data_IF_909647529685
#
_entry.id   IF_909647529685
#
_cell.length_a   1.000
_cell.length_b   1.000
_cell.length_c   1.000
_cell.angle_alpha   90.00
_cell.angle_beta   90.00
_cell.angle_gamma   90.00
#
_symmetry.space_group_name_H-M   'P 1'
#
loop_
_entity.id
_entity.type
_entity.pdbx_description
1 polymer ?
#
# COMPACT_ATOMS: atom_id res chain seq x y z
N UNK A 1 57.09 22.61 39.29
CA UNK A 1 56.55 23.45 40.14
C UNK A 1 55.87 24.77 39.79
N UNK A 2 54.76 25.27 39.75
CA UNK A 2 54.57 26.73 39.15
C UNK A 2 55.26 27.67 37.98
N UNK A 3 54.15 28.61 37.44
CA UNK A 3 53.04 28.00 36.54
C UNK A 3 53.00 29.03 35.28
N UNK A 4 53.04 29.11 34.57
CA UNK A 4 51.96 29.42 33.32
C UNK A 4 51.63 31.11 33.50
N UNK A 5 51.57 31.73 32.06
CA UNK A 5 50.28 32.41 31.64
C UNK A 5 50.65 34.02 31.63
N UNK A 6 50.50 34.65 30.29
CA UNK A 6 49.92 35.24 29.57
C UNK A 6 49.79 35.92 28.42
N UNK A 7 49.77 35.39 27.36
CA UNK A 7 49.75 36.19 26.40
C UNK A 7 49.84 37.59 25.81
N UNK A 8 50.43 38.18 24.47
CA UNK A 8 49.46 38.48 23.55
C UNK A 8 50.24 40.04 23.11
N UNK A 9 50.68 40.43 21.75
CA UNK A 9 50.94 41.12 21.07
C UNK A 9 50.34 41.41 19.84
N UNK A 10 49.47 42.14 19.20
CA UNK A 10 49.03 42.30 17.61
C UNK A 10 50.23 43.07 17.25
N UNK A 11 50.26 42.99 16.05
CA UNK A 11 49.65 43.13 14.57
C UNK A 11 50.72 43.57 13.46
N UNK A 12 50.65 43.27 12.18
CA UNK A 12 50.75 44.29 11.35
C UNK A 12 51.98 44.00 10.55
N UNK A 13 52.42 43.43 9.30
CA UNK A 13 53.98 43.29 8.60
C UNK A 13 52.98 43.52 7.23
N UNK A 14 53.06 44.22 6.26
CA UNK A 14 53.68 44.58 4.85
C UNK A 14 52.65 43.77 3.59
N UNK A 15 52.76 44.01 2.39
CA UNK A 15 52.52 45.32 1.61
C UNK A 15 51.95 44.58 0.87
N UNK A 16 51.02 45.67 0.05
CA UNK A 16 51.15 45.94 -1.12
C UNK A 16 51.77 44.97 -2.50
N UNK A 17 51.76 45.19 -3.83
CA UNK A 17 50.62 45.84 -5.12
C UNK A 17 50.25 45.14 -6.18
N UNK A 18 49.24 45.85 -6.51
CA UNK A 18 48.88 45.46 -8.41
C UNK A 18 48.47 44.00 -8.52
N UNK A 19 47.54 43.91 -8.94
CA UNK A 19 46.92 44.46 -9.98
C UNK A 19 46.03 43.79 -11.44
N UNK A 20 44.58 43.98 -12.00
CA UNK A 20 44.21 43.35 -12.63
C UNK A 20 43.52 42.00 -12.85
N UNK A 21 42.38 41.47 -12.83
CA UNK A 21 42.36 39.96 -13.85
C UNK A 21 40.94 39.57 -13.22
N UNK A 22 39.91 39.46 -13.82
CA UNK A 22 38.48 39.19 -13.73
C UNK A 22 38.03 38.49 -11.84
N UNK A 23 36.84 39.17 -12.11
CA UNK A 23 36.01 38.24 -10.84
C UNK A 23 35.76 36.90 -11.20
N UNK A 24 36.43 36.21 -10.99
CA UNK A 24 36.01 34.87 -11.04
C UNK A 24 34.85 34.77 -9.99
N UNK A 25 33.77 34.87 -10.80
CA UNK A 25 32.40 34.19 -9.71
C UNK A 25 32.54 32.88 -9.38
N UNK A 26 33.31 32.90 -7.94
CA UNK A 26 33.26 31.76 -7.13
C UNK A 26 31.62 31.29 -7.03
N UNK A 27 31.13 30.45 -7.82
CA UNK A 27 29.40 29.87 -7.71
C UNK A 27 29.68 29.39 -6.30
N UNK A 28 29.08 30.06 -5.74
CA UNK A 28 28.80 29.60 -4.11
C UNK A 28 28.06 28.55 -4.22
N UNK A 29 28.41 27.60 -3.11
CA UNK A 29 28.12 26.03 -2.94
C UNK A 29 26.07 26.12 -3.18
N UNK A 30 25.83 25.52 -4.57
CA UNK A 30 24.14 25.36 -4.43
C UNK A 30 23.66 24.56 -3.20
N UNK A 31 22.74 25.21 -2.33
CA UNK A 31 22.52 24.69 -1.50
C UNK A 31 21.98 23.36 -1.35
N UNK A 32 22.88 22.26 -0.42
CA UNK A 32 22.40 20.95 -0.21
C UNK A 32 20.80 20.61 -0.91
N UNK A 33 20.36 20.73 -1.51
CA UNK A 33 18.53 20.62 -1.49
C UNK A 33 18.40 19.14 -0.76
N UNK A 34 17.53 19.37 0.48
CA UNK A 34 17.26 18.28 1.31
C UNK A 34 16.60 17.24 0.14
N UNK A 35 16.79 16.00 0.41
CA UNK A 35 17.02 14.74 -0.46
C UNK A 35 15.53 14.71 -0.85
N UNK A 36 14.83 15.22 -2.45
CA UNK A 36 13.75 14.47 -2.63
C UNK A 36 13.10 13.47 -2.08
N UNK A 37 11.70 13.22 -1.84
CA UNK A 37 11.24 11.89 -1.34
C UNK A 37 11.25 11.54 -2.88
N UNK A 38 12.25 10.17 -2.83
CA UNK A 38 11.54 9.25 -4.20
C UNK A 38 10.47 8.03 -3.94
N UNK A 39 9.41 8.34 -4.24
CA UNK A 39 7.92 8.33 -4.16
C UNK A 39 7.51 7.27 -5.27
N UNK A 40 7.36 5.65 -4.69
CA UNK A 40 7.01 5.18 -5.35
C UNK A 40 5.24 5.01 -5.17
N UNK A 41 3.85 5.76 -6.08
CA UNK A 41 3.16 5.10 -5.92
C UNK A 41 2.10 4.05 -6.50
N UNK A 42 1.79 3.18 -5.31
CA UNK A 42 1.27 1.73 -5.59
C UNK A 42 -0.49 2.27 -6.21
N UNK A 43 -0.73 1.02 -7.12
CA UNK A 43 -2.24 1.07 -7.55
C UNK A 43 -3.55 1.15 -6.55
N UNK A 44 -4.19 2.11 -5.70
CA UNK A 44 -5.32 1.83 -5.15
C UNK A 44 -5.80 0.79 -4.73
N UNK A 45 -6.40 0.02 -3.84
CA UNK A 45 -6.97 -1.03 -3.25
C UNK A 45 -8.50 -0.30 -3.32
N UNK A 46 -9.46 -1.15 -4.21
CA UNK A 46 -10.95 -0.91 -3.84
C UNK A 46 -11.60 -2.29 -3.16
N UNK A 47 -12.68 -2.04 -2.92
CA UNK A 47 -13.60 -3.21 -2.45
C UNK A 47 -13.85 -4.10 -3.95
N UNK A 48 -14.31 -3.62 -4.31
CA UNK A 48 -14.14 -4.30 -6.34
C UNK A 48 -13.01 -5.11 -6.54
N UNK A 49 -11.81 -4.68 -6.52
CA UNK A 49 -10.66 -5.23 -6.77
C UNK A 49 -10.34 -6.51 -5.64
N UNK A 50 -10.88 -6.42 -4.35
CA UNK A 50 -11.01 -7.37 -2.98
C UNK A 50 -11.78 -8.32 -3.33
N UNK A 51 -12.88 -8.19 -4.40
CA UNK A 51 -14.20 -9.10 -4.43
C UNK A 51 -13.72 -9.93 -5.70
N UNK A 52 -12.75 -9.30 -6.47
CA UNK A 52 -12.25 -10.11 -7.89
C UNK A 52 -11.48 -10.91 -7.78
N UNK A 53 -10.54 -10.53 -6.09
CA UNK A 53 -9.02 -11.33 -6.11
C UNK A 53 -10.24 -12.31 -5.51
N UNK A 54 -10.99 -12.16 -4.50
CA UNK A 54 -11.70 -13.34 -3.76
C UNK A 54 -12.29 -14.44 -4.55
N UNK A 55 -12.63 -14.06 -5.63
CA UNK A 55 -13.03 -15.17 -7.04
C UNK A 55 -12.63 -16.07 -8.01
N UNK A 56 -11.09 -15.37 -7.80
CA UNK A 56 -9.84 -16.14 -8.46
C UNK A 56 -9.29 -16.85 -7.20
N UNK A 57 -9.17 -17.05 -6.03
CA UNK A 57 -8.67 -17.77 -5.32
C UNK A 57 -8.57 -19.33 -5.59
N UNK A 58 -8.04 -19.97 -5.75
CA UNK A 58 -7.87 -21.05 -5.36
C UNK A 58 -8.26 -22.20 -3.89
N UNK A 59 -9.16 -23.09 -4.38
CA UNK A 59 -8.82 -23.84 -3.11
C UNK A 59 -7.78 -24.28 -2.26
N UNK A 60 -7.80 -24.89 -1.09
CA UNK A 60 -7.52 -24.90 -0.07
C UNK A 60 -6.46 -26.38 -0.78
N UNK A 61 -4.94 -27.19 -1.30
CA UNK A 61 -4.66 -28.36 -1.32
C UNK A 61 -5.43 -29.29 0.56
N UNK A 62 -5.92 -30.51 -0.22
CA UNK A 62 -6.24 -31.65 0.35
C UNK A 62 -5.31 -32.63 1.22
N UNK A 63 -5.13 -32.07 1.92
CA UNK A 63 -4.22 -33.08 2.77
C UNK A 63 -4.11 -34.47 2.69
N UNK A 64 -3.50 -35.44 2.09
CA UNK A 64 -3.79 -36.84 1.77
C UNK A 64 -2.43 -37.54 2.15
N UNK A 65 -1.43 -36.91 3.22
CA UNK A 65 -0.72 -37.55 3.64
C UNK A 65 -1.18 -38.47 4.49
N UNK A 66 -1.00 -39.99 4.89
CA UNK A 66 -0.86 -40.36 5.78
C UNK A 66 0.23 -40.29 6.63
N UNK A 67 -0.12 -39.88 8.28
CA UNK A 67 0.67 -39.76 9.32
C UNK A 67 0.54 -41.40 9.76
N UNK A 68 1.83 -42.10 9.75
CA UNK A 68 1.49 -43.50 10.78
C UNK A 68 1.15 -43.25 12.16
N UNK A 69 0.52 -44.59 12.51
CA UNK A 69 0.11 -44.15 14.16
C UNK A 69 1.18 -44.52 15.28
N UNK A 70 2.77 -45.54 14.21
CA UNK A 70 3.66 -45.65 15.34
C UNK A 70 4.99 -44.94 14.70
N UNK A 71 5.61 -44.57 15.03
CA UNK A 71 6.95 -43.90 14.46
C UNK A 71 8.08 -45.07 14.24
N UNK A 72 9.03 -44.49 13.02
CA UNK A 72 10.04 -45.46 12.78
C UNK A 72 10.52 -46.28 13.79
N UNK A 73 10.93 -45.76 15.15
CA UNK A 73 11.89 -46.52 16.41
C UNK A 73 10.90 -47.15 16.59
N UNK A 74 9.52 -47.22 17.03
CA UNK A 74 8.74 -48.22 17.38
C UNK A 74 8.33 -49.56 16.60
N UNK A 75 8.68 -49.33 15.13
CA UNK A 75 8.65 -50.72 14.31
C UNK A 75 9.26 -51.13 14.60
N UNK A 76 10.68 -50.40 14.90
CA UNK A 76 12.23 -51.53 14.50
C UNK A 76 12.26 -52.73 16.31
N UNK A 77 11.43 -52.07 16.76
CA UNK A 77 10.72 -52.95 18.38
C UNK A 77 10.09 -53.66 18.33
N UNK A 78 9.07 -54.42 16.85
CA UNK A 78 8.40 -55.38 16.89
C UNK A 78 8.67 -56.22 15.94
N UNK A 79 8.62 -57.84 16.84
CA UNK A 79 8.22 -58.76 15.59
C UNK A 79 7.88 -58.99 14.17
N UNK A 80 8.50 -59.80 13.10
CA UNK A 80 8.08 -59.36 11.77
C UNK A 80 6.96 -59.60 11.62
N UNK A 81 6.00 -60.85 12.04
CA UNK A 81 4.68 -61.05 11.88
C UNK A 81 3.84 -60.29 12.39
N UNK A 82 4.55 -59.62 13.78
CA UNK A 82 3.58 -58.12 13.86
C UNK A 82 3.79 -57.03 13.50
N UNK A 83 4.61 -56.89 12.81
CA UNK A 83 4.62 -55.68 11.45
C UNK A 83 3.79 -55.85 10.52
N UNK A 84 3.47 -57.08 10.23
CA UNK A 84 2.50 -57.93 9.26
C UNK A 84 1.54 -57.22 9.40
N UNK A 85 0.67 -57.50 10.81
CA UNK A 85 -0.42 -57.52 11.16
C UNK A 85 -1.01 -56.01 11.62
N UNK A 86 0.27 -55.15 12.11
CA UNK A 86 0.15 -53.67 12.49
C UNK A 86 0.12 -52.95 10.49
N UNK A 87 0.56 -53.43 9.89
CA UNK A 87 0.62 -52.56 8.45
C UNK A 87 -0.82 -53.03 7.72
N UNK A 88 -1.42 -54.11 8.10
CA UNK A 88 -2.88 -54.69 7.73
C UNK A 88 -3.39 -53.44 8.06
N UNK A 89 -3.72 -53.24 9.79
CA UNK A 89 -4.43 -52.20 10.43
C UNK A 89 -4.04 -50.94 9.97
N UNK A 90 -2.63 -50.23 9.94
CA UNK A 90 -2.39 -49.26 9.40
C UNK A 90 -3.07 -48.90 8.13
N UNK A 91 -3.01 -49.84 7.57
CA UNK A 91 -3.84 -49.81 5.92
C UNK A 91 -5.23 -49.38 5.90
N UNK A 92 -5.72 -50.18 6.95
CA UNK A 92 -7.44 -50.05 6.93
C UNK A 92 -7.53 -48.53 8.03
N UNK A 93 -7.45 -48.25 8.65
CA UNK A 93 -7.21 -47.07 9.51
C UNK A 93 -6.74 -45.72 8.84
N UNK A 94 -5.45 -45.46 7.81
CA UNK A 94 -5.04 -44.74 6.81
C UNK A 94 -5.99 -44.75 6.06
N UNK A 95 -6.98 -45.65 5.41
CA UNK A 95 -8.12 -45.69 4.62
C UNK A 95 -9.12 -44.55 5.23
N UNK A 96 -9.60 -45.05 6.26
CA UNK A 96 -10.53 -44.73 7.05
C UNK A 96 -10.22 -42.88 7.67
N UNK A 97 -9.35 -42.59 8.17
CA UNK A 97 -8.45 -41.39 8.85
C UNK A 97 -8.35 -40.41 7.75
N UNK A 98 -7.63 -41.12 6.13
CA UNK A 98 -7.46 -39.93 5.20
C UNK A 98 -8.36 -39.88 4.31
N UNK A 99 -9.81 -40.50 4.63
CA UNK A 99 -11.21 -40.38 3.73
C UNK A 99 -12.36 -39.18 4.75
N UNK A 100 -11.89 -39.76 6.23
CA UNK A 100 -12.62 -38.02 6.81
C UNK A 100 -12.33 -37.03 6.92
N UNK A 101 -10.35 -36.87 7.06
CA UNK A 101 -9.60 -35.61 6.92
C UNK A 101 -9.78 -35.03 5.25
N UNK A 102 -10.23 -35.56 4.29
CA UNK A 102 -10.39 -35.59 2.84
C UNK A 102 -11.78 -35.24 2.86
N UNK A 103 -12.96 -35.54 3.50
CA UNK A 103 -14.26 -35.14 3.80
C UNK A 103 -14.60 -33.65 4.44
N UNK A 104 -13.57 -33.84 5.91
CA UNK A 104 -13.55 -32.46 6.45
C UNK A 104 -13.09 -31.36 5.66
N UNK A 105 -12.04 -31.73 4.57
CA UNK A 105 -11.41 -30.56 4.17
C UNK A 105 -12.38 -30.17 2.46
N UNK A 106 -13.08 -30.95 1.90
CA UNK A 106 -13.90 -30.62 1.00
C UNK A 106 -15.36 -30.12 1.76
N UNK A 107 -15.22 -30.06 3.07
CA UNK A 107 -16.55 -29.50 3.22
C UNK A 107 -15.96 -28.00 4.01
N UNK A 108 -15.07 -28.05 4.36
CA UNK A 108 -14.47 -26.26 4.20
C UNK A 108 -14.28 -25.72 3.35
N UNK A 109 -13.37 -26.58 2.18
CA UNK A 109 -12.76 -26.02 0.61
C UNK A 109 -14.78 -25.15 0.41
N UNK A 110 -16.11 -26.35 0.11
CA UNK A 110 -17.01 -25.81 -0.03
C UNK A 110 -17.99 -24.65 0.79
N UNK A 111 -17.51 -24.45 2.24
CA UNK A 111 -18.13 -23.41 2.70
C UNK A 111 -17.12 -22.10 2.40
N UNK A 112 -15.98 -22.40 1.96
CA UNK A 112 -15.24 -21.36 1.95
C UNK A 112 -15.94 -20.49 0.44
N UNK A 113 -15.90 -21.50 -0.20
CA UNK A 113 -16.16 -21.21 -1.77
C UNK A 113 -17.75 -20.36 -1.86
N UNK A 114 -18.88 -21.09 -0.67
CA UNK A 114 -19.75 -20.24 -1.15
C UNK A 114 -19.77 -18.84 -0.66
N UNK A 115 -19.22 -18.60 0.66
CA UNK A 115 -18.95 -17.56 1.02
C UNK A 115 -18.05 -16.66 0.35
N UNK A 116 -17.15 -16.67 -0.15
CA UNK A 116 -16.40 -16.07 -1.35
C UNK A 116 -16.98 -16.11 -2.59
N UNK A 117 -18.10 -16.61 -3.61
CA UNK A 117 -19.42 -16.76 -3.89
C UNK A 117 -20.47 -15.81 -3.78
N UNK A 118 -21.06 -15.80 -2.31
CA UNK A 118 -21.81 -14.92 -1.93
C UNK A 118 -21.43 -13.18 -1.88
N UNK A 119 -20.26 -13.42 -1.44
CA UNK A 119 -19.46 -11.89 -1.53
C UNK A 119 -18.69 -11.56 -2.85
N UNK A 120 -18.61 -12.07 -3.73
CA UNK A 120 -18.50 -11.89 -5.15
C UNK A 120 -19.37 -11.42 -5.71
N UNK A 121 -21.24 -12.19 -5.79
CA UNK A 121 -21.98 -11.78 -6.68
C UNK A 121 -22.62 -10.57 -5.76
N UNK A 122 -22.55 -10.22 -4.68
CA UNK A 122 -22.74 -8.61 -3.85
C UNK A 122 -22.11 -7.78 -4.76
N UNK A 123 -20.71 -7.87 -5.13
CA UNK A 123 -19.77 -6.83 -5.61
C UNK A 123 -20.41 -7.00 -7.30
N UNK A 124 -20.50 -8.22 -7.46
CA UNK A 124 -20.80 -8.13 -9.27
C UNK A 124 -21.94 -7.50 -9.27
N UNK A 125 -23.19 -7.21 -8.45
CA UNK A 125 -24.43 -7.11 -8.76
C UNK A 125 -24.76 -5.81 -8.13
N UNK A 126 -23.51 -4.70 -7.67
CA UNK A 126 -23.56 -3.54 -6.82
C UNK A 126 -23.44 -2.89 -8.59
N UNK A 127 -23.95 -1.86 -8.50
CA UNK A 127 -23.30 -0.86 -9.90
C UNK A 127 -22.08 -0.27 -9.64
N UNK A 128 -21.38 -0.85 -11.32
CA UNK A 128 -20.23 -0.98 -11.30
C UNK A 128 -19.73 0.49 -11.87
N UNK A 129 -18.81 0.17 -10.85
CA UNK A 129 -18.28 1.68 -10.70
C UNK A 129 -16.61 1.67 -11.66
N UNK A 130 -16.69 3.39 -12.51
CA UNK A 130 -15.88 3.14 -13.89
C UNK A 130 -14.31 3.24 -12.53
N UNK A 131 -13.34 2.11 -12.96
CA UNK A 131 -11.76 1.86 -12.75
C UNK A 131 -11.42 2.78 -12.37
N UNK A 132 -11.19 3.68 -11.54
CA UNK A 132 -10.61 5.00 -11.52
C UNK A 132 -8.90 4.70 -10.93
N UNK A 133 -7.53 4.92 -11.97
CA UNK A 133 -6.36 4.80 -12.25
C UNK A 133 -5.81 6.06 -10.87
N UNK A 134 -6.20 5.63 -9.57
CA UNK A 134 -6.01 6.23 -8.64
C UNK A 134 -4.43 6.69 -8.67
N UNK A 135 -3.27 5.85 -8.99
CA UNK A 135 -2.13 6.08 -8.73
C UNK A 135 -1.30 6.61 -9.97
N UNK A 136 -2.45 6.65 -11.10
CA UNK A 136 -1.41 7.73 -12.19
C UNK A 136 -1.94 9.60 -11.82
N UNK A 137 -3.46 9.68 -11.22
CA UNK A 137 -3.84 10.71 -10.67
C UNK A 137 -3.14 11.39 -9.83
N UNK A 138 -2.73 10.29 -8.25
CA UNK A 138 -1.84 10.76 -7.19
C UNK A 138 -0.33 10.89 -8.15
N UNK A 139 0.12 9.97 -8.57
CA UNK A 139 1.22 10.59 -9.58
C UNK A 139 0.97 12.01 -9.90
N UNK A 140 0.06 12.42 -10.69
CA UNK A 140 0.19 13.64 -11.03
C UNK A 140 0.04 14.75 -10.11
N UNK A 141 -0.50 14.58 -9.43
CA UNK A 141 -0.54 15.91 -8.37
C UNK A 141 0.90 15.72 -7.46
N UNK A 142 1.16 14.96 -7.58
CA UNK A 142 2.62 14.91 -6.80
C UNK A 142 3.43 15.28 -7.40
N UNK A 143 3.46 15.70 -8.76
CA UNK A 143 4.72 15.85 -10.22
C UNK A 143 4.48 17.13 -9.85
N UNK A 144 3.12 17.87 -9.37
CA UNK A 144 3.24 19.26 -8.96
C UNK A 144 3.89 20.15 -8.17
N UNK A 145 4.68 19.01 -6.94
CA UNK A 145 5.81 19.32 -6.57
C UNK A 145 7.05 19.01 -6.57
N UNK A 146 7.50 19.49 -7.54
CA UNK A 146 8.87 18.60 -7.75
C UNK A 146 10.21 19.17 -6.73
N UNK A 147 10.11 19.86 -6.47
CA UNK A 147 10.84 20.25 -5.08
C UNK A 147 10.87 19.24 -3.82
N UNK A 148 9.52 19.01 -3.83
CA UNK A 148 9.42 17.99 -2.18
C UNK A 148 9.68 16.93 -3.00
N UNK A 149 9.00 16.05 -4.07
CA UNK A 149 9.08 14.71 -4.41
C UNK A 149 9.39 14.59 -5.70
N UNK A 150 9.97 13.03 -5.68
CA UNK A 150 10.35 12.83 -6.84
C UNK A 150 9.72 11.63 -7.36
N UNK A 151 8.92 11.16 -8.10
CA UNK A 151 8.32 10.07 -8.87
C UNK A 151 9.00 8.73 -9.24
N UNK A 152 9.06 7.65 -8.81
CA UNK A 152 9.26 6.46 -9.42
C UNK A 152 8.58 6.04 -10.41
N UNK A 153 8.77 5.65 -11.79
CA UNK A 153 8.33 5.12 -13.01
C UNK A 153 7.51 4.06 -13.07
N UNK A 154 6.27 4.04 -13.22
CA UNK A 154 5.46 2.36 -13.32
C UNK A 154 6.04 1.55 -13.46
N UNK A 155 6.77 1.36 -14.76
CA UNK A 155 7.49 0.31 -15.25
C UNK A 155 8.56 -0.41 -14.27
N UNK A 156 9.47 0.63 -13.52
CA UNK A 156 10.64 0.46 -12.64
C UNK A 156 9.84 -0.30 -11.71
N UNK A 157 8.83 -0.02 -11.04
CA UNK A 157 7.82 -0.64 -9.60
C UNK A 157 7.12 -1.61 -10.29
N UNK A 158 6.49 -1.87 -11.19
CA UNK A 158 6.17 -3.47 -11.79
C UNK A 158 7.02 -3.91 -11.99
N UNK A 159 8.76 -3.96 -12.09
CA UNK A 159 9.36 -4.99 -12.94
C UNK A 159 10.46 -5.57 -11.56
N UNK A 160 10.24 -4.27 -10.16
CA UNK A 160 10.53 -4.78 -8.60
C UNK A 160 9.37 -5.34 -8.59
N UNK A 161 8.17 -5.26 -8.21
CA UNK A 161 7.17 -6.15 -7.63
C UNK A 161 7.26 -7.62 -8.45
N UNK A 162 7.71 -7.93 -9.95
CA UNK A 162 7.42 -8.98 -10.59
C UNK A 162 8.81 -9.43 -9.71
N UNK A 163 9.93 -9.59 -9.67
CA UNK A 163 10.90 -9.68 -9.40
C UNK A 163 11.27 -10.20 -7.75
N UNK A 164 10.22 -9.56 -6.77
CA UNK A 164 9.98 -9.85 -5.68
C UNK A 164 8.67 -10.25 -5.57
N UNK A 165 9.09 -11.87 -5.41
CA UNK A 165 7.94 -12.81 -5.04
C UNK A 165 7.23 -12.76 -3.41
N UNK A 166 6.67 -11.81 -3.19
CA UNK A 166 6.44 -10.72 -1.39
C UNK A 166 5.52 -11.75 -0.81
N UNK A 167 5.00 -12.43 -1.54
CA UNK A 167 3.97 -13.63 -0.64
C UNK A 167 4.71 -15.04 -0.12
N UNK A 168 5.92 -14.85 -0.19
CA UNK A 168 6.81 -16.24 0.35
C UNK A 168 7.82 -15.62 1.61
N UNK A 169 7.38 -14.50 1.76
CA UNK A 169 8.30 -14.31 2.93
C UNK A 169 7.82 -14.80 4.75
N UNK A 170 8.65 -15.61 4.78
CA UNK A 170 8.04 -16.31 6.18
C UNK A 170 8.27 -15.97 7.56
N UNK A 171 9.85 -14.85 7.85
CA UNK A 171 9.89 -14.43 8.67
C UNK A 171 9.87 -12.75 8.41
N UNK A 172 9.84 -11.79 9.76
CA UNK A 172 9.71 -10.65 9.97
C UNK A 172 11.32 -10.01 8.82
N UNK A 173 12.32 -10.91 9.11
CA UNK A 173 13.98 -10.71 8.59
C UNK A 173 13.42 -10.97 7.15
N UNK A 174 12.88 -11.67 6.46
CA UNK A 174 12.49 -11.84 5.12
C UNK A 174 12.10 -10.91 4.49
N UNK A 175 11.08 -10.30 5.32
CA UNK A 175 10.29 -8.97 4.85
C UNK A 175 10.95 -8.17 4.66
N UNK A 176 11.84 -7.64 5.90
CA UNK A 176 12.91 -6.52 5.84
C UNK A 176 13.58 -6.70 4.43
N UNK A 177 14.12 -7.71 4.45
CA UNK A 177 15.38 -7.77 3.28
C UNK A 177 14.84 -7.88 1.61
N UNK A 178 13.31 -7.83 1.97
CA UNK A 178 12.58 -7.69 0.84
C UNK A 178 12.08 -6.71 0.52
N UNK A 179 12.02 -5.77 1.39
CA UNK A 179 11.45 -4.40 1.32
C UNK A 179 12.92 -3.61 1.20
N UNK A 180 13.87 -4.04 1.63
CA UNK A 180 15.41 -3.30 0.66
C UNK A 180 15.87 -3.55 -0.68
N UNK A 181 15.33 -4.67 -0.84
CA UNK A 181 15.92 -5.09 -2.64
C UNK A 181 14.85 -4.81 -3.00
N UNK A 182 13.64 -4.49 -3.14
CA UNK A 182 12.50 -3.52 -3.80
C UNK A 182 12.71 -1.69 -3.69
N UNK A 183 13.16 -0.99 -2.64
CA UNK A 183 14.14 0.02 -2.67
C UNK A 183 15.08 0.47 -3.78
N UNK A 184 15.87 -0.66 -3.97
CA UNK A 184 17.12 -0.35 -4.47
C UNK A 184 16.87 -0.89 -6.02
N UNK A 185 16.18 -1.61 -6.20
CA UNK A 185 15.64 -2.01 -7.63
C UNK A 185 14.48 -0.72 -7.86
N UNK A 186 13.43 -0.33 -7.18
CA UNK A 186 13.01 0.61 -7.59
C UNK A 186 13.11 2.22 -8.22
N UNK A 187 14.48 1.99 -6.76
CA UNK A 187 15.31 3.17 -6.69
C UNK A 187 14.23 4.04 -5.52
N UNK A 188 13.07 4.02 -5.24
CA UNK A 188 11.78 4.18 -4.31
C UNK A 188 12.49 4.47 -2.57
N UNK A 189 12.70 5.67 -2.24
CA UNK A 189 12.82 5.69 -0.64
C UNK A 189 11.18 5.47 0.23
N UNK A 190 10.38 5.61 -0.49
CA UNK A 190 9.20 5.77 0.14
C UNK A 190 8.12 4.51 -1.00
N UNK A 191 6.94 4.41 -0.22
CA UNK A 191 5.90 3.44 -0.59
C UNK A 191 4.98 4.42 -0.63
N UNK A 192 3.81 4.92 -1.69
CA UNK A 192 2.63 5.22 -1.28
C UNK A 192 1.30 4.18 -1.44
N UNK A 193 0.23 4.13 -0.70
CA UNK A 193 -0.98 2.94 -0.63
C UNK A 193 -1.82 3.82 -0.46
N UNK A 194 -2.62 3.63 -1.46
CA UNK A 194 -4.08 4.33 -1.08
C UNK A 194 -5.07 3.15 -0.86
N UNK A 195 -6.25 3.86 0.12
CA UNK A 195 -7.37 2.66 0.10
C UNK A 195 -8.27 3.57 -0.07
N UNK A 196 -9.27 3.17 -1.27
CA UNK A 196 -11.20 4.29 -1.49
C UNK A 196 -12.05 3.63 -0.79
N UNK A 197 -12.21 4.02 0.44
CA UNK A 197 -13.29 3.68 1.14
C UNK A 197 -14.86 3.61 0.08
N UNK A 198 -15.91 3.37 0.79
CA UNK A 198 -17.17 3.22 0.23
C UNK A 198 -17.78 5.03 -0.28
N UNK A 199 -18.31 4.76 -1.35
CA UNK A 199 -19.27 5.96 -1.55
C UNK A 199 -20.15 6.10 -0.73
N UNK A 200 -20.36 7.13 0.27
CA UNK A 200 -21.90 7.64 1.33
C UNK A 200 -22.63 8.67 0.31
N UNK A 201 -23.98 8.25 0.26
CA UNK A 201 -24.78 9.09 -0.18
C UNK A 201 -25.91 9.63 0.45
N UNK A 202 -25.84 10.93 0.59
CA UNK A 202 -27.17 11.79 1.57
C UNK A 202 -27.86 12.46 0.79
N UNK A 203 -29.05 12.08 0.82
CA UNK A 203 -30.86 12.60 0.45
C UNK A 203 -31.33 14.24 1.52
N UNK A 204 -31.27 15.34 1.53
CA UNK A 204 -31.40 16.04 2.54
C UNK A 204 -32.64 17.00 1.00
N UNK A 205 -33.68 15.94 1.79
CA UNK A 205 -35.33 17.16 1.42
C UNK A 205 -35.69 17.54 1.91
N UNK A 206 -36.06 19.15 1.36
CA UNK A 206 -36.57 20.14 1.85
C UNK A 206 -38.01 20.48 0.65
N UNK A 207 -39.04 20.82 1.65
CA UNK A 207 -40.24 21.32 0.97
C UNK A 207 -41.11 22.26 2.13
N UNK A 208 -41.01 23.70 1.56
CA UNK A 208 -41.99 24.76 2.38
C UNK A 208 -41.55 25.73 1.48
N UNK A 209 -42.52 26.63 1.33
CA UNK A 209 -42.82 27.91 1.33
C UNK A 209 -43.58 27.37 -0.39
N UNK A 210 -43.98 26.42 -0.96
CA UNK A 210 -44.44 25.99 -2.23
C UNK A 210 -42.97 25.64 -3.63
N UNK A 211 -41.74 25.20 -2.49
CA UNK A 211 -40.39 24.92 -3.55
C UNK A 211 -40.37 23.81 -2.85
N UNK A 212 -39.94 22.75 -3.66
CA UNK A 212 -39.35 21.32 -3.25
C UNK A 212 -37.99 21.24 -3.77
N UNK A 213 -37.26 20.52 -2.70
CA UNK A 213 -35.96 20.58 -3.38
C UNK A 213 -35.26 19.07 -2.86
N UNK A 214 -34.71 18.60 -3.82
CA UNK A 214 -33.99 17.73 -3.21
C UNK A 214 -32.75 17.38 -2.75
N UNK A 215 -31.79 17.64 -2.16
CA UNK A 215 -29.98 17.68 -2.12
C UNK A 215 -29.73 16.53 -1.96
N UNK A 216 -28.76 16.17 -2.86
CA UNK A 216 -27.89 14.55 -2.88
C UNK A 216 -26.69 14.82 -2.39
N UNK A 217 -25.93 14.50 -1.29
CA UNK A 217 -24.48 15.24 -0.89
C UNK A 217 -23.97 13.69 -1.01
N UNK A 218 -23.00 13.47 -2.60
CA UNK A 218 -22.35 12.44 -2.39
C UNK A 218 -20.39 12.68 -1.68
N UNK A 219 -20.26 11.68 -0.72
CA UNK A 219 -18.71 11.48 -0.19
C UNK A 219 -18.15 10.52 -0.31
N UNK A 220 -16.78 10.53 -0.75
CA UNK A 220 -15.80 8.99 -0.91
C UNK A 220 -14.37 9.77 0.16
N UNK A 221 -14.44 8.80 0.85
CA UNK A 221 -13.14 8.66 1.95
C UNK A 221 -12.11 7.79 1.29
N UNK A 222 -10.84 8.61 1.02
CA UNK A 222 -9.67 7.79 0.50
C UNK A 222 -8.81 8.31 1.47
N UNK A 223 -7.91 6.80 2.16
CA UNK A 223 -7.24 6.89 3.48
C UNK A 223 -5.93 6.57 2.11
N UNK A 224 -4.99 7.26 2.73
CA UNK A 224 -3.51 7.55 1.97
C UNK A 224 -2.95 6.89 3.28
N UNK A 225 -1.70 6.53 2.94
CA UNK A 225 -0.29 6.02 3.73
C UNK A 225 1.11 6.08 3.02
N UNK A 226 1.47 6.61 3.98
CA UNK A 226 3.18 6.68 2.71
C UNK A 226 4.09 6.32 4.50
N UNK A 227 4.76 5.06 4.13
CA UNK A 227 5.81 4.38 4.31
C UNK A 227 7.38 4.57 3.73
N UNK A 228 8.11 4.76 4.57
CA UNK A 228 9.46 4.94 4.67
C UNK A 228 10.17 3.85 4.39
N UNK A 229 10.38 3.11 3.59
CA UNK A 229 11.28 1.35 2.95
C UNK A 229 12.42 1.61 3.96
N UNK A 230 13.32 3.00 4.38
CA UNK A 230 14.68 2.36 5.20
C UNK A 230 14.09 2.31 6.61
N UNK A 231 13.34 2.70 7.46
CA UNK A 231 12.97 2.34 9.02
C UNK A 231 11.48 1.39 8.89
N UNK A 232 10.98 0.97 7.50
CA UNK A 232 9.38 0.58 7.33
C UNK A 232 8.26 1.29 8.44
N UNK A 233 8.40 2.47 8.66
CA UNK A 233 7.43 3.25 9.60
C UNK A 233 6.59 4.01 8.62
N UNK A 234 5.37 4.22 9.08
CA UNK A 234 4.41 5.08 8.56
C UNK A 234 4.96 6.59 8.81
N UNK A 235 5.19 7.05 7.49
CA UNK A 235 5.62 9.07 7.57
C UNK A 235 4.36 9.41 7.69
N UNK A 236 3.54 9.06 7.06
CA UNK A 236 2.43 10.04 6.54
C UNK A 236 1.08 8.63 6.68
N UNK A 237 0.01 9.86 6.76
CA UNK A 237 -1.38 8.76 7.18
C UNK A 237 -2.28 9.98 7.05
N UNK A 238 -3.34 10.07 5.83
CA UNK A 238 -4.20 10.68 6.48
C UNK A 238 -5.53 10.32 5.55
N UNK A 239 -6.83 10.24 6.20
CA UNK A 239 -8.23 10.55 5.38
C UNK A 239 -8.33 11.31 5.08
N UNK A 240 -8.90 11.44 3.64
CA UNK A 240 -9.11 12.85 2.79
C UNK A 240 -10.92 12.27 2.09
N UNK A 241 -11.90 13.07 2.39
CA UNK A 241 -12.80 13.23 2.15
C UNK A 241 -13.42 14.18 0.72
N UNK A 242 -13.44 13.40 -0.50
CA UNK A 242 -13.91 14.44 -1.63
C UNK A 242 -15.44 13.98 -1.29
N UNK A 243 -15.87 15.74 -1.30
CA UNK A 243 -17.26 15.85 -1.64
C UNK A 243 -18.02 16.72 -2.74
N UNK A 244 -19.16 16.17 -3.00
CA UNK A 244 -19.86 16.97 -3.86
C UNK A 244 -21.49 16.96 -3.27
N UNK A 245 -22.19 18.12 -3.42
CA UNK A 245 -23.50 18.15 -3.46
C UNK A 245 -24.26 18.81 -4.87
N UNK A 246 -25.04 17.88 -5.60
CA UNK A 246 -26.04 17.80 -6.15
C UNK A 246 -27.16 18.23 -5.77
N UNK A 247 -27.79 19.49 -6.63
CA UNK A 247 -29.16 19.75 -6.25
C UNK A 247 -29.98 19.47 -7.46
N UNK A 248 -30.79 18.58 -6.98
CA UNK A 248 -32.04 18.15 -8.05
C UNK A 248 -33.13 19.32 -7.88
N UNK A 249 -34.08 19.72 -8.78
CA UNK A 249 -35.16 20.17 -8.47
C UNK A 249 -36.30 19.66 -9.39
N UNK A 250 -37.27 20.11 -9.45
CA UNK A 250 -38.22 19.14 -10.24
C UNK A 250 -38.54 19.42 -11.81
N UNK A 251 -37.39 20.41 -12.24
CA UNK A 251 -37.20 21.20 -13.55
C UNK A 251 -35.73 20.93 -13.84
N UNK A 252 -35.00 20.59 -13.28
CA UNK A 252 -33.56 19.98 -13.84
C UNK A 252 -32.87 18.79 -12.48
N UNK A 253 -32.60 18.22 -13.20
CA UNK A 253 -31.84 16.76 -12.95
C UNK A 253 -30.56 16.86 -13.52
N UNK A 254 -29.77 16.60 -12.52
CA UNK A 254 -27.91 16.55 -12.94
C UNK A 254 -27.53 15.02 -12.65
N UNK A 255 -27.30 14.82 -14.08
CA UNK A 255 -26.97 13.15 -13.50
C UNK A 255 -25.32 13.67 -14.17
N UNK A 256 -24.40 12.85 -13.03
CA UNK A 256 -22.75 13.24 -13.86
C UNK A 256 -22.21 11.75 -13.27
N UNK A 257 -22.21 11.85 -14.63
CA UNK A 257 -21.08 10.46 -15.08
C UNK A 257 -19.94 10.06 -14.21
N UNK A 258 -19.59 11.03 -13.98
CA UNK A 258 -17.75 11.22 -13.56
C UNK A 258 -17.85 11.89 -12.82
N UNK A 259 -19.00 11.45 -11.90
CA UNK A 259 -19.01 11.72 -10.12
C UNK A 259 -18.43 10.86 -9.39
N UNK A 260 -17.85 10.08 -9.58
CA UNK A 260 -16.75 9.02 -8.73
C UNK A 260 -15.12 9.79 -8.84
N UNK A 261 -15.27 9.47 -10.63
CA UNK A 261 -13.75 10.16 -10.37
C UNK A 261 -13.56 12.20 -10.17
N UNK A 262 -14.57 12.64 -9.93
CA UNK A 262 -14.13 13.86 -9.71
C UNK A 262 -14.07 14.06 -7.98
N UNK A 263 -14.85 13.06 -7.46
CA UNK A 263 -14.60 13.01 -5.92
C UNK A 263 -13.11 12.50 -5.38
N UNK A 264 -12.65 11.56 -6.33
CA UNK A 264 -11.37 10.69 -6.29
C UNK A 264 -10.12 11.68 -6.57
N UNK A 265 -10.58 12.58 -7.65
CA UNK A 265 -9.48 13.86 -7.75
C UNK A 265 -9.31 14.98 -7.04
N UNK A 266 -10.97 15.21 -6.26
CA UNK A 266 -10.35 16.45 -5.24
C UNK A 266 -9.76 15.80 -3.84
N UNK A 267 -9.93 14.66 -3.45
CA UNK A 267 -9.38 13.52 -2.41
C UNK A 267 -8.13 13.68 -2.67
N UNK A 268 -7.88 13.24 -3.93
CA UNK A 268 -6.23 13.46 -4.04
C UNK A 268 -5.54 14.09 -3.89
N UNK A 269 -5.87 15.19 -4.89
CA UNK A 269 -5.30 16.95 -4.88
C UNK A 269 -5.21 17.22 -3.42
N UNK A 270 -6.23 17.50 -2.30
CA UNK A 270 -6.02 17.78 -0.98
C UNK A 270 -5.26 16.87 -0.29
N UNK A 271 -4.51 15.54 -0.74
CA UNK A 271 -3.67 14.51 -0.24
C UNK A 271 -2.55 14.79 -0.31
N UNK A 272 -1.93 15.57 -1.68
CA UNK A 272 -0.86 15.66 -2.35
C UNK A 272 -0.73 17.20 -1.56
N UNK A 273 -1.07 18.39 -1.75
CA UNK A 273 -1.19 19.75 -1.09
C UNK A 273 -0.84 19.39 0.78
N UNK A 274 -1.58 18.53 1.48
CA UNK A 274 -1.46 18.04 2.80
C UNK A 274 0.06 17.46 3.28
N UNK A 275 0.38 16.24 1.89
CA UNK A 275 1.88 15.47 1.71
C UNK A 275 2.52 16.96 1.58
N UNK A 276 2.88 17.72 0.76
CA UNK A 276 3.10 18.86 0.68
C UNK A 276 3.41 19.81 1.42
N UNK A 277 2.28 20.31 2.12
CA UNK A 277 2.67 20.84 3.29
C UNK A 277 3.50 20.08 4.80
N UNK A 278 3.42 18.98 4.34
CA UNK A 278 3.77 18.51 5.52
C UNK A 278 5.69 18.04 5.06
N UNK A 279 5.84 18.17 4.28
CA UNK A 279 7.25 17.36 3.73
C UNK A 279 7.71 18.87 3.16
N UNK A 280 7.42 19.51 2.82
CA UNK A 280 7.77 21.16 2.59
C UNK A 280 9.00 21.68 3.37
N UNK A 281 10.36 21.83 2.96
CA UNK A 281 11.05 22.22 3.53
C UNK A 281 10.79 23.87 4.28
N UNK A 282 10.96 24.13 5.35
CA UNK A 282 10.82 25.24 5.85
C UNK A 282 11.80 25.93 5.20
N UNK A 283 11.33 26.89 4.33
CA UNK A 283 12.47 27.71 3.38
C UNK A 283 12.76 29.05 4.93
N UNK A 284 13.47 28.86 5.86
CA UNK A 284 13.77 30.04 6.68
C UNK A 284 15.43 30.23 6.59
#
# INVERSE_FOLDING_TARGET
MLAMIKRGFAVCCMAAVFGLGAADARKAPEAETAPKMKIAVLDFTCIDLVGQKLRLMKDKPLDTAYKGILSNADRQSIDDRMQGFVRMIDARVAGAGAMTAIGQGLQENARDRAAREALARKILNSEQRPVVIGAEYMAGYLGEYPETFSLVNREGIESALKSLDFGRAQTADDADQRIREFSEKSGATHVLIGTVADLKTEHKKFSGYGVKTDRVNYSLDVLVKVIDLKTNQIVFAKIVTGERSLMNTKFAQTVNDSLFQDLMKDALRQTAEAMNARFAVDKK
#
